data_IF_553274505070
#
_entry.id   IF_553274505070
#
_cell.length_a   1.000
_cell.length_b   1.000
_cell.length_c   1.000
_cell.angle_alpha   90.00
_cell.angle_beta   90.00
_cell.angle_gamma   90.00
#
_symmetry.space_group_name_H-M   'P 1'
#
loop_
_entity.id
_entity.type
_entity.pdbx_description
1 polymer ?
#
# COMPACT_ATOMS: atom_id res chain seq x y z
N UNK A 1 -7.67 8.51 -6.59
CA UNK A 1 -6.40 8.30 -6.50
C UNK A 1 -6.85 7.14 -4.50
N UNK A 2 -6.08 6.24 -4.48
CA UNK A 2 -6.40 4.56 -3.24
C UNK A 2 -5.96 5.71 -2.27
N UNK A 3 -6.88 4.37 -1.24
CA UNK A 3 -6.36 4.63 0.23
C UNK A 3 -4.72 4.39 0.68
N UNK A 4 -4.45 3.52 0.00
CA UNK A 4 -3.16 3.41 -0.29
C UNK A 4 -2.16 4.52 -0.62
N UNK A 5 -2.30 5.15 -2.31
CA UNK A 5 -1.28 6.13 -1.92
C UNK A 5 -1.08 7.46 -1.45
N UNK A 6 -2.36 7.61 -1.15
CA UNK A 6 -2.59 8.31 -0.21
C UNK A 6 -2.20 8.57 1.38
N UNK A 7 -2.15 6.87 2.11
CA UNK A 7 -1.43 6.84 2.82
C UNK A 7 0.30 6.33 3.13
N UNK A 8 0.74 6.24 1.75
CA UNK A 8 1.60 6.44 1.35
C UNK A 8 2.73 7.15 1.16
N UNK A 9 1.97 8.38 0.56
CA UNK A 9 2.33 9.80 0.54
C UNK A 9 2.55 10.90 1.85
N UNK A 10 0.98 10.60 3.10
CA UNK A 10 0.97 10.58 4.10
C UNK A 10 2.15 10.34 4.88
N UNK A 11 2.60 8.70 4.92
CA UNK A 11 4.24 8.41 5.52
C UNK A 11 5.20 8.94 4.97
N UNK A 12 5.07 9.55 4.33
CA UNK A 12 5.99 10.73 3.98
C UNK A 12 7.77 9.64 2.70
N UNK A 13 6.65 8.12 2.59
CA UNK A 13 7.12 6.88 1.67
C UNK A 13 7.23 7.48 0.11
N UNK A 14 8.15 6.45 -0.38
CA UNK A 14 7.93 6.52 -1.93
C UNK A 14 7.68 5.26 -2.20
N UNK A 15 6.90 5.12 -3.38
CA UNK A 15 6.38 3.21 -3.73
C UNK A 15 7.48 2.55 -4.28
N UNK A 16 8.72 2.81 -3.98
CA UNK A 16 9.95 2.12 -4.28
C UNK A 16 10.35 1.63 -3.00
N UNK A 17 10.46 2.37 -2.22
CA UNK A 17 10.76 1.73 -0.74
C UNK A 17 10.18 1.02 -0.33
N UNK A 18 8.68 1.66 -0.57
CA UNK A 18 7.86 0.35 0.23
C UNK A 18 8.00 -1.03 -0.31
N UNK A 19 7.98 -1.10 -2.09
CA UNK A 19 8.13 -2.45 -3.01
C UNK A 19 9.74 -2.76 -2.43
N UNK A 20 10.31 -2.14 -2.14
CA UNK A 20 11.70 -2.76 -1.11
C UNK A 20 11.70 -3.07 -0.34
N UNK A 21 10.65 -2.89 0.85
CA UNK A 21 10.29 -3.62 2.46
C UNK A 21 9.54 -4.79 1.96
N UNK A 22 8.31 -4.39 1.48
CA UNK A 22 7.54 -5.20 0.96
C UNK A 22 8.29 -6.74 0.61
N UNK A 23 9.58 -6.58 -0.25
CA UNK A 23 9.76 -7.61 -1.53
C UNK A 23 9.12 -7.67 -2.84
N UNK A 24 8.04 -6.77 -3.13
CA UNK A 24 7.12 -6.94 -4.41
C UNK A 24 7.99 -5.97 -5.55
N UNK A 25 7.61 -5.90 -6.69
CA UNK A 25 7.91 -5.22 -7.90
C UNK A 25 7.07 -3.94 -7.74
N UNK A 26 7.67 -2.83 -8.28
CA UNK A 26 7.10 -1.52 -8.35
C UNK A 26 6.07 -1.59 -8.62
N UNK A 27 6.08 -2.08 -10.10
CA UNK A 27 4.63 -2.20 -11.02
C UNK A 27 3.57 -2.94 -9.98
N UNK A 28 3.89 -3.38 -9.07
CA UNK A 28 2.51 -4.37 -8.40
C UNK A 28 1.96 -3.36 -7.47
N UNK A 29 2.82 -2.41 -6.88
CA UNK A 29 2.79 -1.53 -5.98
C UNK A 29 1.96 -0.56 -6.87
N UNK A 30 2.23 0.10 -8.22
CA UNK A 30 1.59 1.56 -8.75
C UNK A 30 0.17 0.50 -9.21
N UNK A 31 -0.22 -0.89 -9.94
CA UNK A 31 -1.54 -1.15 -9.65
C UNK A 31 -2.28 -1.32 -8.43
N UNK A 32 -2.07 -1.73 -7.58
CA UNK A 32 -2.58 -1.47 -6.17
C UNK A 32 -2.93 0.02 -5.53
N UNK A 33 -2.05 0.63 -5.90
CA UNK A 33 -1.96 2.23 -5.88
C UNK A 33 -2.87 2.92 -6.90
N UNK A 34 -3.20 2.28 -8.15
CA UNK A 34 -4.42 2.81 -9.17
C UNK A 34 -5.21 2.19 -8.74
N UNK A 35 -5.54 0.94 -8.49
CA UNK A 35 -6.93 0.12 -8.95
C UNK A 35 -7.20 -0.17 -7.05
N UNK A 36 -6.88 0.15 -6.30
CA UNK A 36 -7.12 -0.23 -4.90
C UNK A 36 -6.55 -1.45 -4.31
N UNK A 37 -6.51 -1.56 -3.19
CA UNK A 37 -6.40 -2.94 -2.38
C UNK A 37 -8.05 -3.34 -1.95
N UNK A 38 -8.56 -4.23 -2.70
CA UNK A 38 -9.54 -5.35 -1.89
C UNK A 38 -9.34 -6.42 -0.86
N UNK A 39 -8.35 -6.54 -0.84
CA UNK A 39 -7.52 -8.19 -0.35
C UNK A 39 -6.81 -7.71 0.80
N UNK A 40 -7.64 -8.33 2.36
CA UNK A 40 -6.90 -8.19 3.67
C UNK A 40 -5.62 -8.61 3.70
N UNK A 41 -5.29 -9.74 2.69
CA UNK A 41 -4.07 -10.23 3.22
C UNK A 41 -2.98 -9.11 2.47
N UNK A 42 -2.89 -8.50 1.08
CA UNK A 42 -1.96 -7.32 0.71
C UNK A 42 -2.18 -6.45 1.55
N UNK A 43 -3.46 -6.03 1.93
CA UNK A 43 -3.71 -4.71 2.93
C UNK A 43 -2.81 -5.10 3.89
N UNK A 44 -2.90 -6.46 4.75
CA UNK A 44 -1.87 -6.84 6.24
C UNK A 44 -0.10 -6.27 6.03
N UNK A 45 0.34 -6.40 4.86
CA UNK A 45 1.68 -6.24 4.33
C UNK A 45 2.28 -4.84 4.54
N UNK A 46 0.91 -4.20 3.73
CA UNK A 46 1.47 -2.72 3.48
C UNK A 46 1.56 -1.82 5.57
N UNK A 47 0.15 -2.46 5.70
CA UNK A 47 -0.42 -1.99 7.38
C UNK A 47 0.92 -1.82 8.08
N UNK A 48 1.59 -3.24 8.25
CA UNK A 48 2.75 -3.48 9.10
C UNK A 48 3.95 -2.11 8.38
N UNK A 49 4.09 -2.04 7.37
CA UNK A 49 5.22 -1.13 7.10
C UNK A 49 4.44 0.24 6.83
N UNK A 50 3.57 0.39 6.92
CA UNK A 50 2.89 2.10 7.04
C UNK A 50 2.27 2.38 8.59
N UNK A 51 2.77 1.48 9.15
CA UNK A 51 2.08 1.59 10.39
C UNK A 51 0.55 1.46 10.84
N UNK A 52 -0.42 1.30 9.94
CA UNK A 52 -1.58 1.47 10.09
C UNK A 52 -2.42 0.36 9.87
N UNK A 53 -3.77 0.23 10.17
CA UNK A 53 -4.75 -1.46 10.09
C UNK A 53 -4.67 -1.53 9.22
N UNK A 54 -5.04 -2.57 8.22
CA UNK A 54 -5.19 -2.94 7.14
C UNK A 54 -6.70 -2.80 6.34
N UNK A 55 -7.53 -2.10 7.47
CA UNK A 55 -8.91 -1.65 6.85
C UNK A 55 -8.88 -0.22 6.84
N UNK A 56 -8.09 0.39 7.13
CA UNK A 56 -7.67 1.72 6.76
C UNK A 56 -7.60 1.59 4.83
N UNK A 57 -6.70 0.61 4.54
CA UNK A 57 -5.72 0.40 3.32
C UNK A 57 -6.76 -0.48 2.12
N UNK A 58 -8.02 -1.12 3.07
CA UNK A 58 -8.82 -1.60 1.82
C UNK A 58 -9.82 -0.36 1.25
N UNK A 59 -10.35 -0.82 -0.17
CA UNK A 59 -11.23 -0.13 -0.98
C UNK A 59 -12.24 -0.94 -1.28
N UNK A 60 -13.69 -0.54 -0.81
CA UNK A 60 -14.87 -1.34 -1.38
C UNK A 60 -15.25 -0.82 -2.87
#
# INVERSE_FOLDING_TARGET
MSRLKKKIKTCGKTQMEIAKQIGIDRKTVNRQCRDGIRTVRVARRYAEILKCTPQELLEY
#
